data_IF_876714180501
#
_entry.id   IF_876714180501
#
_cell.length_a   1.000
_cell.length_b   1.000
_cell.length_c   1.000
_cell.angle_alpha   90.00
_cell.angle_beta   90.00
_cell.angle_gamma   90.00
#
_symmetry.space_group_name_H-M   'P 1'
#
loop_
_entity.id
_entity.type
_entity.pdbx_description
1 polymer ?
#
# COMPACT_ATOMS: atom_id res chain seq x y z
N UNK A 1 8.30 -27.41 48.67
CA UNK A 1 8.34 -25.77 48.83
C UNK A 1 8.42 -25.32 47.30
N UNK A 2 7.12 -24.96 46.92
CA UNK A 2 6.82 -24.49 45.70
C UNK A 2 7.46 -22.88 45.67
N UNK A 3 8.24 -22.41 45.24
CA UNK A 3 8.50 -20.91 44.97
C UNK A 3 7.28 -20.57 43.62
N UNK A 4 6.65 -19.41 44.88
CA UNK A 4 6.06 -18.97 44.12
C UNK A 4 6.53 -17.54 43.31
N UNK A 5 5.41 -17.97 41.69
CA UNK A 5 6.40 -17.58 40.69
C UNK A 5 5.81 -16.06 41.02
N UNK A 6 7.25 -15.22 40.74
CA UNK A 6 7.63 -13.60 40.84
C UNK A 6 6.22 -12.81 40.11
N UNK A 7 5.48 -12.03 41.13
CA UNK A 7 4.69 -10.98 40.92
C UNK A 7 5.45 -10.42 39.73
N UNK A 8 5.37 -10.25 38.00
CA UNK A 8 5.34 -9.22 37.57
C UNK A 8 3.82 -8.32 37.95
N UNK A 9 4.43 -7.37 38.27
CA UNK A 9 2.90 -6.58 39.05
C UNK A 9 1.67 -6.33 38.34
N UNK A 10 0.54 -6.75 38.47
CA UNK A 10 -0.57 -6.70 37.48
C UNK A 10 -0.44 -5.06 36.69
N UNK A 11 -0.02 -4.33 37.69
CA UNK A 11 0.67 -3.14 37.19
C UNK A 11 1.59 -2.99 35.97
N UNK A 12 2.47 -3.72 36.10
CA UNK A 12 4.01 -3.58 34.92
C UNK A 12 2.83 -4.56 34.04
N UNK A 13 1.77 -5.37 33.73
CA UNK A 13 2.13 -5.91 32.69
C UNK A 13 0.60 -5.01 31.99
N UNK A 14 0.20 -4.09 32.83
CA UNK A 14 -1.18 -2.84 32.27
C UNK A 14 -0.25 -2.22 31.36
N UNK A 15 0.99 -1.68 32.02
CA UNK A 15 1.97 -0.78 31.81
C UNK A 15 2.68 -1.29 30.24
N UNK A 16 2.78 -2.45 29.87
CA UNK A 16 3.71 -3.26 28.44
C UNK A 16 2.66 -3.31 27.98
N UNK A 17 1.15 -3.36 28.16
CA UNK A 17 0.15 -4.08 27.50
C UNK A 17 -0.42 -2.55 26.43
N UNK A 18 -0.38 -1.30 26.87
CA UNK A 18 -0.58 0.18 26.82
C UNK A 18 0.48 0.43 25.99
N UNK A 19 1.50 -0.02 26.14
CA UNK A 19 3.28 0.58 25.49
C UNK A 19 2.64 -0.69 24.32
N UNK A 20 2.70 -1.79 24.23
CA UNK A 20 2.86 -2.73 22.61
C UNK A 20 1.58 -1.98 21.70
N UNK A 21 0.29 -1.45 22.38
CA UNK A 21 -0.61 -0.78 21.90
C UNK A 21 -0.56 0.40 21.04
N UNK A 22 0.27 1.25 22.06
CA UNK A 22 1.27 1.98 20.94
C UNK A 22 2.27 2.06 20.22
N UNK A 23 3.06 1.54 20.11
CA UNK A 23 3.46 0.56 18.76
C UNK A 23 2.79 0.08 17.78
N UNK A 24 1.77 -0.68 17.90
CA UNK A 24 0.90 -1.16 17.00
C UNK A 24 0.03 -0.32 16.17
N UNK A 25 -0.03 0.61 16.66
CA UNK A 25 -0.53 1.94 16.30
C UNK A 25 0.58 2.81 15.36
N UNK A 26 1.67 3.27 15.88
CA UNK A 26 2.86 3.82 14.77
C UNK A 26 3.20 2.80 14.02
N UNK A 27 3.21 1.31 13.98
CA UNK A 27 3.08 0.61 12.89
C UNK A 27 1.90 0.77 11.90
N UNK A 28 1.12 0.86 11.97
CA UNK A 28 0.37 1.21 11.38
C UNK A 28 0.33 2.29 10.59
N UNK A 29 -0.14 3.35 11.45
CA UNK A 29 0.92 4.76 11.08
C UNK A 29 1.84 4.80 10.08
N UNK A 30 2.82 4.02 9.98
CA UNK A 30 3.88 3.56 8.87
C UNK A 30 3.29 3.00 7.77
N UNK A 31 2.09 2.11 7.96
CA UNK A 31 2.01 1.48 6.84
C UNK A 31 1.07 2.61 6.13
N UNK A 32 0.28 3.29 6.50
CA UNK A 32 -0.32 4.18 5.36
C UNK A 32 0.85 5.64 5.49
N UNK A 33 2.08 5.82 5.82
CA UNK A 33 3.34 6.46 5.39
C UNK A 33 3.67 5.61 3.75
N UNK A 34 4.10 4.40 3.90
CA UNK A 34 4.31 3.75 3.17
C UNK A 34 3.54 3.58 1.78
N UNK A 35 2.56 3.32 2.33
CA UNK A 35 1.62 3.21 0.74
C UNK A 35 1.14 4.50 0.54
N UNK A 36 1.11 5.68 0.72
CA UNK A 36 1.05 7.23 0.59
C UNK A 36 2.51 7.23 -0.24
N UNK A 37 3.63 6.79 0.08
CA UNK A 37 5.04 7.13 -0.38
C UNK A 37 4.54 7.42 -2.20
N UNK A 38 5.53 8.20 -2.67
CA UNK A 38 5.59 8.56 -3.68
C UNK A 38 6.41 7.33 -4.54
N UNK A 39 6.23 6.70 -5.84
CA UNK A 39 6.70 5.64 -6.71
C UNK A 39 7.92 6.41 -7.41
N UNK A 40 8.95 5.46 -7.28
CA UNK A 40 10.50 6.02 -7.78
C UNK A 40 10.32 7.21 -8.92
N UNK A 41 11.31 7.82 -9.84
CA UNK A 41 11.35 9.01 -10.60
C UNK A 41 11.32 7.58 -11.99
N UNK A 42 12.43 6.71 -11.78
CA UNK A 42 12.49 5.51 -12.53
C UNK A 42 11.66 4.81 -13.25
N UNK A 43 10.88 4.24 -11.97
CA UNK A 43 9.50 3.68 -12.05
C UNK A 43 7.94 4.61 -13.15
N UNK A 44 8.21 6.13 -12.68
CA UNK A 44 7.91 6.99 -13.33
C UNK A 44 8.01 7.02 -15.17
N UNK A 45 9.05 6.80 -14.98
CA UNK A 45 9.54 7.06 -16.47
C UNK A 45 9.05 6.13 -17.34
N UNK A 46 9.45 4.69 -16.52
CA UNK A 46 8.97 3.91 -17.33
C UNK A 46 7.25 2.85 -17.11
N UNK A 47 6.50 3.77 -16.34
CA UNK A 47 5.14 3.87 -16.48
C UNK A 47 4.60 4.81 -17.33
N UNK A 48 4.97 5.82 -17.82
CA UNK A 48 4.87 6.85 -19.00
C UNK A 48 5.39 6.16 -20.05
N UNK A 49 6.62 5.71 -20.29
CA UNK A 49 6.81 5.44 -21.32
C UNK A 49 5.91 3.85 -21.96
N UNK A 50 5.62 3.31 -21.05
CA UNK A 50 4.64 2.11 -21.91
C UNK A 50 3.61 2.96 -21.47
N UNK A 51 3.12 3.68 -20.80
CA UNK A 51 1.43 4.49 -21.09
C UNK A 51 1.87 5.06 -23.20
N UNK A 52 2.91 5.55 -23.07
CA UNK A 52 3.11 6.71 -24.73
C UNK A 52 3.00 4.76 -25.86
N UNK A 53 3.72 4.07 -25.24
CA UNK A 53 3.77 2.93 -26.34
C UNK A 53 2.51 2.15 -26.65
N UNK A 54 1.71 2.37 -25.31
CA UNK A 54 0.55 1.39 -25.34
C UNK A 54 -0.56 2.76 -26.29
N UNK A 55 -0.79 3.94 -25.95
CA UNK A 55 -1.63 4.61 -26.81
C UNK A 55 -0.60 4.86 -28.48
N UNK A 56 1.09 4.71 -28.89
CA UNK A 56 1.08 4.65 -30.10
C UNK A 56 0.72 2.98 -30.73
N UNK A 57 0.28 2.09 -29.86
CA UNK A 57 -0.32 1.00 -30.58
C UNK A 57 -1.81 1.21 -30.95
N UNK A 58 -2.33 1.79 -30.00
CA UNK A 58 -3.96 1.58 -29.96
C UNK A 58 -4.01 2.93 -31.23
N UNK A 59 -2.97 3.98 -31.64
CA UNK A 59 -3.49 4.77 -32.47
C UNK A 59 -3.15 3.79 -33.89
N UNK A 60 -1.73 2.90 -33.75
CA UNK A 60 -1.57 2.26 -34.84
C UNK A 60 -2.33 1.45 -35.72
N UNK A 61 -3.04 0.67 -34.36
CA UNK A 61 -4.26 -0.62 -34.61
C UNK A 61 -5.42 0.30 -35.21
N UNK A 62 -5.90 1.44 -34.61
CA UNK A 62 -6.82 2.21 -35.29
C UNK A 62 -6.70 2.53 -36.40
N UNK A 63 -5.71 3.12 -36.75
CA UNK A 63 -5.38 3.21 -38.42
C UNK A 63 -4.92 2.28 -39.56
N UNK A 64 -4.78 1.07 -38.91
CA UNK A 64 -4.74 -0.25 -39.55
C UNK A 64 -6.29 -0.51 -40.08
N UNK A 65 -7.60 -0.24 -38.76
CA UNK A 65 -8.59 -0.58 -39.02
C UNK A 65 -9.41 0.31 -39.62
N UNK A 66 -8.89 1.81 -40.00
CA UNK A 66 -9.61 2.65 -40.88
C UNK A 66 -9.49 2.28 -42.22
N UNK A 67 -8.47 1.39 -42.12
CA UNK A 67 -8.01 1.28 -43.68
C UNK A 67 -8.62 0.17 -44.31
N UNK A 68 -10.03 -0.36 -43.47
CA UNK A 68 -10.17 -1.50 -43.18
C UNK A 68 -12.03 -1.16 -43.29
N UNK A 69 -12.56 -0.41 -43.15
CA UNK A 69 -13.92 -0.58 -42.46
C UNK A 69 -14.03 1.23 -42.56
N UNK A 70 -15.07 1.53 -43.79
CA UNK A 70 -15.90 2.81 -44.06
C UNK A 70 -16.81 2.95 -43.17
N UNK A 71 -17.61 4.29 -42.92
CA UNK A 71 -17.91 4.71 -41.88
C UNK A 71 -19.17 4.32 -41.60
N UNK A 72 -19.74 3.83 -40.12
CA UNK A 72 -21.03 4.06 -39.67
C UNK A 72 -21.17 3.96 -37.96
N UNK A 73 -20.83 5.07 -37.09
CA UNK A 73 -22.30 4.52 -35.83
C UNK A 73 -21.35 4.88 -34.69
N UNK A 74 -22.13 6.08 -34.20
CA UNK A 74 -23.10 7.02 -32.99
C UNK A 74 -21.66 7.14 -31.46
N UNK A 75 -22.03 8.08 -30.83
CA UNK A 75 -20.81 8.91 -29.63
C UNK A 75 -21.53 8.50 -28.19
N UNK A 76 -22.27 7.90 -27.48
CA UNK A 76 -22.35 8.07 -26.75
C UNK A 76 -21.85 6.43 -25.67
N UNK A 77 -20.67 6.34 -25.65
CA UNK A 77 -20.51 5.87 -24.23
C UNK A 77 -18.47 5.65 -24.09
N UNK A 78 -18.69 6.00 -22.92
CA UNK A 78 -17.20 6.37 -22.27
C UNK A 78 -16.35 6.99 -21.69
N UNK A 79 -16.15 8.31 -21.25
CA UNK A 79 -15.00 8.94 -20.50
C UNK A 79 -13.28 8.44 -20.85
N UNK A 80 -13.21 7.62 -20.72
CA UNK A 80 -12.07 6.36 -21.28
C UNK A 80 -11.80 6.49 -22.55
N UNK A 81 -12.07 7.15 -23.53
CA UNK A 81 -12.12 7.75 -24.74
C UNK A 81 -12.15 9.24 -25.47
N UNK A 82 -12.08 10.02 -24.14
CA UNK A 82 -11.24 11.24 -24.23
C UNK A 82 -10.24 11.93 -25.39
N UNK A 83 -9.03 10.75 -24.81
CA UNK A 83 -7.88 11.10 -25.63
C UNK A 83 -7.99 9.99 -27.10
N UNK A 84 -9.59 8.88 -27.72
CA UNK A 84 -9.17 8.36 -28.73
C UNK A 84 -10.12 8.63 -29.30
N UNK A 85 -11.25 9.40 -29.11
CA UNK A 85 -12.55 9.23 -29.67
C UNK A 85 -12.88 10.69 -30.20
N UNK A 86 -12.13 11.66 -30.54
CA UNK A 86 -12.27 12.67 -31.63
C UNK A 86 -11.09 12.70 -32.44
N UNK A 87 -11.42 11.92 -34.08
CA UNK A 87 -11.33 12.18 -35.02
C UNK A 87 -10.32 13.43 -34.89
N UNK A 88 -9.27 13.34 -34.55
CA UNK A 88 -8.12 14.47 -34.93
C UNK A 88 -6.44 13.78 -35.50
N UNK A 89 -6.50 13.94 -36.84
CA UNK A 89 -4.94 13.20 -37.60
C UNK A 89 -3.97 14.04 -36.11
N UNK A 90 -4.23 15.35 -36.37
CA UNK A 90 -3.70 16.18 -35.22
C UNK A 90 -2.97 15.44 -33.78
N UNK A 91 -4.29 15.18 -32.91
CA UNK A 91 -3.85 14.66 -32.22
C UNK A 91 -2.99 13.60 -32.00
N UNK A 92 -3.69 12.70 -33.08
CA UNK A 92 -2.56 11.49 -33.19
C UNK A 92 -0.58 12.28 -34.00
N UNK A 93 -1.00 13.42 -34.38
CA UNK A 93 0.11 13.44 -35.23
C UNK A 93 0.92 14.43 -33.52
N UNK A 94 0.35 15.39 -32.76
CA UNK A 94 0.91 15.68 -31.49
C UNK A 94 1.34 15.08 -30.81
N UNK A 95 0.72 13.32 -30.64
CA UNK A 95 1.25 12.07 -29.63
C UNK A 95 2.47 11.39 -30.80
N UNK A 96 2.58 12.12 -31.90
CA UNK A 96 4.00 11.27 -32.66
C UNK A 96 5.36 12.52 -32.74
N UNK A 97 4.89 13.34 -33.26
CA UNK A 97 5.74 14.49 -33.52
C UNK A 97 6.51 15.30 -31.68
N UNK A 98 5.05 14.93 -31.26
CA UNK A 98 5.28 15.90 -29.66
C UNK A 98 5.75 14.66 -28.37
N UNK A 99 5.49 13.45 -28.80
CA UNK A 99 6.25 12.84 -27.63
C UNK A 99 7.10 13.15 -26.69
N UNK A 100 8.65 13.53 -26.95
CA UNK A 100 9.34 14.16 -25.88
C UNK A 100 8.69 15.16 -25.10
N UNK A 101 7.73 16.26 -25.45
CA UNK A 101 7.19 17.36 -25.31
C UNK A 101 6.03 16.65 -24.38
N UNK A 102 5.21 15.39 -24.21
CA UNK A 102 4.05 14.67 -23.82
C UNK A 102 5.19 14.46 -22.55
N UNK A 103 6.43 13.72 -22.97
CA UNK A 103 7.16 13.35 -21.67
C UNK A 103 7.23 13.72 -20.66
N UNK A 104 8.17 14.71 -21.51
CA UNK A 104 8.62 15.79 -20.13
C UNK A 104 7.97 16.85 -19.69
N UNK A 105 6.75 16.51 -20.08
CA UNK A 105 5.42 17.13 -19.29
C UNK A 105 5.02 16.74 -18.48
N UNK A 106 4.52 15.22 -18.96
CA UNK A 106 4.28 14.36 -17.71
C UNK A 106 5.06 13.87 -16.59
N UNK A 107 6.75 13.50 -16.92
CA UNK A 107 7.56 13.68 -15.94
C UNK A 107 7.62 15.31 -15.48
N UNK A 108 7.60 16.33 -15.56
CA UNK A 108 7.41 17.34 -14.76
C UNK A 108 6.41 17.68 -13.76
N UNK A 109 4.97 17.28 -14.08
CA UNK A 109 4.28 16.87 -13.24
C UNK A 109 4.10 15.78 -12.32
N UNK A 110 4.74 14.62 -12.32
CA UNK A 110 5.17 13.67 -11.54
C UNK A 110 6.22 14.13 -10.42
N UNK A 111 6.95 14.99 -11.20
CA UNK A 111 8.09 15.63 -10.25
C UNK A 111 7.80 16.42 -9.22
N UNK A 112 6.58 17.07 -9.76
CA UNK A 112 6.07 18.77 -8.87
C UNK A 112 5.84 17.93 -7.51
N UNK A 113 4.81 16.79 -7.61
CA UNK A 113 4.32 15.53 -6.73
C UNK A 113 5.09 15.42 -6.16
N UNK A 114 6.58 14.63 -6.32
CA UNK A 114 7.47 14.29 -5.68
C UNK A 114 7.91 15.22 -4.25
N UNK A 115 7.83 16.88 -4.71
CA UNK A 115 8.72 17.52 -3.97
C UNK A 115 7.80 17.98 -2.92
N UNK A 116 6.16 17.69 -2.85
CA UNK A 116 5.37 17.81 -1.86
C UNK A 116 5.45 16.34 -1.00
N UNK A 117 5.62 14.87 -1.33
CA UNK A 117 5.15 14.38 -0.77
C UNK A 117 6.08 13.43 0.14
N UNK A 118 7.10 13.53 -0.06
CA UNK A 118 8.39 13.29 0.58
C UNK A 118 9.47 11.86 0.16
N UNK A 119 9.99 10.94 0.20
CA UNK A 119 11.26 10.44 -0.74
C UNK A 119 10.48 9.53 -1.07
N UNK A 120 10.98 9.27 -2.77
CA UNK A 120 10.24 8.16 -3.05
C UNK A 120 10.90 7.34 -2.84
N UNK A 121 10.33 5.73 -3.14
CA UNK A 121 10.10 4.42 -2.82
C UNK A 121 9.94 3.97 -4.06
N UNK A 122 10.73 2.92 -4.40
CA UNK A 122 10.83 1.93 -5.25
C UNK A 122 9.77 0.92 -4.81
N UNK A 123 8.99 0.10 -6.35
CA UNK A 123 8.11 -0.91 -5.90
C UNK A 123 8.21 -2.04 -5.02
N UNK A 124 9.66 -2.87 -5.23
CA UNK A 124 10.46 -3.93 -4.18
C UNK A 124 10.69 -3.28 -3.10
N UNK A 125 11.32 -1.68 -2.86
CA UNK A 125 11.05 -1.38 -1.26
C UNK A 125 10.08 -0.73 -1.11
N UNK A 126 8.90 -1.03 -1.69
CA UNK A 126 7.47 -0.74 -0.36
C UNK A 126 7.32 -2.41 -0.46
N UNK A 127 7.44 -3.02 -0.88
CA UNK A 127 7.01 -4.54 -0.78
C UNK A 127 7.50 -4.95 0.46
N UNK A 128 9.10 -4.44 -0.04
CA UNK A 128 9.88 -4.78 1.79
C UNK A 128 9.14 -4.41 2.78
N UNK A 129 9.08 -3.11 2.72
CA UNK A 129 9.20 -2.29 3.98
C UNK A 129 7.38 -2.56 4.45
N UNK A 130 6.64 -2.67 3.37
CA UNK A 130 4.97 -2.98 3.57
C UNK A 130 5.23 -4.25 4.52
N UNK A 131 6.28 -5.82 3.80
CA UNK A 131 6.27 -7.06 4.33
C UNK A 131 6.85 -6.49 6.07
N UNK A 132 7.93 -6.01 6.22
CA UNK A 132 8.33 -6.15 7.36
C UNK A 132 7.92 -5.36 8.29
N UNK A 133 6.89 -4.33 8.07
CA UNK A 133 5.52 -3.76 9.09
C UNK A 133 4.54 -4.36 9.51
N UNK A 134 4.43 -5.41 8.45
CA UNK A 134 3.55 -6.27 8.90
C UNK A 134 3.84 -7.66 9.73
N UNK A 135 4.98 -7.92 9.04
CA UNK A 135 5.65 -8.80 10.27
C UNK A 135 5.65 -8.14 11.75
N UNK A 136 6.18 -7.43 12.12
CA UNK A 136 6.25 -6.35 13.17
C UNK A 136 5.16 -6.33 13.79
N UNK A 137 3.76 -6.10 13.08
CA UNK A 137 2.53 -5.99 13.70
C UNK A 137 2.13 -7.57 14.15
N UNK A 138 2.20 -8.52 13.33
CA UNK A 138 1.88 -9.74 13.57
C UNK A 138 2.44 -9.80 15.00
N UNK A 139 3.90 -9.73 15.19
CA UNK A 139 4.54 -10.33 16.77
C UNK A 139 4.24 -9.25 17.80
N UNK A 140 4.19 -8.06 17.66
CA UNK A 140 3.36 -7.15 18.43
C UNK A 140 1.91 -7.57 18.86
N UNK A 141 0.98 -8.24 17.73
CA UNK A 141 -0.68 -8.69 18.09
C UNK A 141 -0.88 -9.88 19.00
N UNK A 142 0.66 -10.58 18.71
CA UNK A 142 0.96 -12.15 19.62
C UNK A 142 1.40 -11.29 20.88
N UNK A 143 2.04 -10.62 21.24
CA UNK A 143 2.66 -10.25 22.39
C UNK A 143 1.73 -9.40 23.32
N UNK A 144 0.60 -8.83 22.89
CA UNK A 144 -0.61 -8.02 23.41
C UNK A 144 -1.58 -9.24 23.84
N UNK A 145 -1.89 -10.13 23.25
CA UNK A 145 -2.50 -11.14 23.28
C UNK A 145 -2.08 -12.12 24.49
N UNK A 146 -0.74 -12.42 24.66
CA UNK A 146 0.10 -13.10 25.33
C UNK A 146 -0.18 -12.34 26.88
N UNK A 147 0.12 -11.10 26.76
CA UNK A 147 -0.09 -10.64 28.43
C UNK A 147 -1.16 -9.91 28.46
N UNK A 148 -2.30 -9.90 27.81
CA UNK A 148 -3.60 -9.99 28.19
C UNK A 148 -4.38 -10.88 29.00
N UNK A 149 -3.73 -12.45 28.23
CA UNK A 149 -3.89 -13.68 28.58
C UNK A 149 -3.29 -14.14 30.09
N UNK A 150 -1.66 -13.58 30.55
CA UNK A 150 -1.44 -13.04 31.82
C UNK A 150 -1.93 -12.34 32.69
N UNK A 151 -2.85 -11.18 32.30
CA UNK A 151 -2.96 -10.07 33.25
C UNK A 151 -4.95 -10.97 33.64
N UNK A 152 -5.11 -11.61 32.71
CA UNK A 152 -6.19 -12.40 33.07
C UNK A 152 -6.37 -13.61 33.69
N UNK A 153 -5.67 -14.27 33.72
CA UNK A 153 -4.56 -15.20 34.47
C UNK A 153 -4.68 -15.01 36.07
N UNK A 154 -4.01 -13.38 36.43
CA UNK A 154 -4.07 -12.86 37.71
C UNK A 154 -5.30 -12.17 38.03
N UNK A 155 -6.56 -12.27 37.74
CA UNK A 155 -7.86 -12.08 37.82
C UNK A 155 -8.33 -10.36 37.45
N UNK A 156 -7.24 -10.05 36.29
CA UNK A 156 -7.66 -8.54 35.50
C UNK A 156 -8.35 -9.00 34.65
N UNK A 157 -9.24 -7.84 34.14
CA UNK A 157 -10.53 -8.06 33.00
C UNK A 157 -9.63 -6.81 31.53
N UNK A 158 -9.23 -7.60 30.63
CA UNK A 158 -8.39 -6.67 29.60
C UNK A 158 -9.82 -6.87 28.63
N UNK A 159 -10.16 -5.19 27.89
CA UNK A 159 -10.75 -5.09 26.69
C UNK A 159 -9.76 -5.51 25.52
N UNK A 160 -10.36 -6.19 24.59
CA UNK A 160 -9.40 -6.70 23.25
C UNK A 160 -9.94 -5.39 22.48
N UNK A 161 -9.20 -4.85 21.21
CA UNK A 161 -9.47 -4.24 20.13
C UNK A 161 -10.39 -4.77 19.51
N UNK A 162 -11.20 -4.10 18.74
CA UNK A 162 -12.21 -4.01 17.76
C UNK A 162 -11.81 -4.96 16.45
N UNK A 163 -10.35 -4.27 15.77
CA UNK A 163 -9.50 -4.97 15.40
C UNK A 163 -8.58 -6.24 15.28
N UNK A 164 -8.50 -6.91 16.82
CA UNK A 164 -8.02 -7.65 16.94
C UNK A 164 -7.67 -8.67 15.95
N UNK A 165 -6.73 -9.52 15.36
CA UNK A 165 -6.47 -10.77 15.03
C UNK A 165 -6.45 -11.79 15.27
N UNK A 166 -7.87 -12.02 14.63
CA UNK A 166 -8.38 -13.46 15.02
C UNK A 166 -7.96 -14.67 15.58
N UNK A 167 -6.86 -14.64 14.59
CA UNK A 167 -5.57 -15.55 15.09
C UNK A 167 -4.76 -15.75 15.97
N UNK A 168 -4.40 -14.60 16.39
CA UNK A 168 -4.07 -14.63 17.98
C UNK A 168 -5.35 -14.63 18.86
N UNK A 169 -6.10 -14.39 18.92
CA UNK A 169 -7.16 -14.42 20.07
C UNK A 169 -7.66 -15.62 19.89
N UNK A 170 -7.68 -16.58 18.94
CA UNK A 170 -7.75 -17.76 18.65
C UNK A 170 -6.70 -19.13 19.42
N UNK A 171 -5.34 -18.33 18.91
CA UNK A 171 -4.60 -19.29 19.38
C UNK A 171 -4.33 -19.91 20.89
N UNK A 172 -3.31 -20.90 20.89
CA UNK A 172 -3.69 -22.03 22.13
C UNK A 172 -2.33 -21.20 23.36
N UNK A 173 -2.48 -21.24 24.38
CA UNK A 173 -1.51 -20.80 25.05
C UNK A 173 -0.13 -20.96 24.74
N UNK A 174 0.42 -22.63 24.74
CA UNK A 174 1.05 -22.72 24.08
C UNK A 174 1.97 -21.43 22.71
N UNK A 175 0.95 -21.76 22.34
CA UNK A 175 1.24 -21.05 20.81
C UNK A 175 1.73 -19.10 21.06
N UNK A 176 1.10 -18.84 22.48
CA UNK A 176 1.95 -17.55 22.89
C UNK A 176 2.84 -17.60 23.59
N UNK A 177 3.49 -18.26 24.29
CA UNK A 177 4.39 -18.65 25.25
C UNK A 177 5.83 -18.03 24.77
N UNK A 178 5.72 -18.08 23.90
CA UNK A 178 7.13 -18.12 23.13
C UNK A 178 7.59 -16.94 22.90
N UNK A 179 6.22 -15.46 22.90
CA UNK A 179 6.17 -14.78 22.58
C UNK A 179 6.48 -13.47 24.04
N UNK A 180 6.74 -13.90 25.39
CA UNK A 180 6.60 -13.28 26.23
C UNK A 180 7.62 -13.59 26.89
N UNK A 181 8.20 -14.79 26.59
CA UNK A 181 10.03 -15.27 27.05
C UNK A 181 11.17 -14.31 27.02
#
# INVERSE_FOLDING_TARGET
MARRPTHIEARDLRADLVTIRSEIETEQAKVAQIESAPVSPNEVEVRVDRRLDAAERAISEFARFESLVGPVGNPMDDLGLAFAGKQNPLATAVIWLGRPSVRSRLLALANAEYESRGKPMSLDEREAALAATVARMNELSRQEEALARELERQGGHVERRAYADPRWLLAFDEDLEEAVS
#
